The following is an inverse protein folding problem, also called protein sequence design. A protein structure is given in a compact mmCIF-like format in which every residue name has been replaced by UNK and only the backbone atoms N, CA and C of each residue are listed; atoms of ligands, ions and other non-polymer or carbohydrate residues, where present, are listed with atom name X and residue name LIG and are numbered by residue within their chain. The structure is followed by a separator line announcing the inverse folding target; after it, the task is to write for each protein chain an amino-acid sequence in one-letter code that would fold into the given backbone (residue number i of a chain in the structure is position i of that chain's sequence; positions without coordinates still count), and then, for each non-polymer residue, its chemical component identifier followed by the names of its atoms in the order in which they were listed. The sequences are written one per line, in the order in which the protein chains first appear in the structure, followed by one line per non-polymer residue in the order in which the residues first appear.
data_IF_465856539124
#
_entry.id   IF_465856539124
#
_cell.length_a   1.000
_cell.length_b   1.000
_cell.length_c   1.000
_cell.angle_alpha   90.00
_cell.angle_beta   90.00
_cell.angle_gamma   90.00
#
_symmetry.space_group_name_H-M   'P 1'
#
loop_
_entity.id
_entity.type
_entity.pdbx_description
1 polymer ?
#
# COMPACT_ATOMS: atom_id res chain seq x y z
N UNK A 1 2.02 -33.94 -26.16
CA UNK A 1 2.86 -32.38 -25.94
C UNK A 1 2.27 -31.49 -24.72
N UNK A 2 1.72 -31.46 -23.77
CA UNK A 2 0.93 -30.74 -22.76
C UNK A 2 2.01 -29.57 -22.27
N UNK A 3 1.20 -28.40 -22.51
CA UNK A 3 1.72 -27.56 -21.89
C UNK A 3 1.13 -27.29 -21.06
N UNK A 4 2.13 -27.15 -19.80
CA UNK A 4 1.34 -26.78 -18.47
C UNK A 4 1.79 -25.33 -18.43
N UNK A 5 0.52 -24.93 -18.44
CA UNK A 5 0.24 -23.62 -17.88
C UNK A 5 0.69 -23.36 -16.46
N UNK A 6 2.03 -22.52 -16.40
CA UNK A 6 2.25 -22.22 -15.16
C UNK A 6 1.21 -21.01 -14.22
N UNK A 7 0.97 -22.12 -12.86
CA UNK A 7 -0.51 -21.59 -12.35
C UNK A 7 -0.09 -19.98 -11.70
N UNK A 8 -0.70 -18.91 -12.15
CA UNK A 8 -0.56 -17.87 -10.89
C UNK A 8 -0.54 -18.00 -9.52
N UNK A 9 0.81 -17.50 -9.81
CA UNK A 9 1.70 -17.72 -8.26
C UNK A 9 0.87 -16.34 -7.65
N UNK A 10 -0.51 -17.05 -6.61
CA UNK A 10 -0.95 -16.00 -5.92
C UNK A 10 -0.39 -16.14 -4.07
N UNK A 11 -0.71 -15.71 -3.52
CA UNK A 11 -0.01 -15.92 -2.31
C UNK A 11 -0.03 -16.76 -1.31
N UNK A 12 0.97 -17.25 -1.10
CA UNK A 12 0.79 -18.59 -0.46
C UNK A 12 0.00 -19.34 0.47
N UNK A 13 -0.87 -20.17 0.81
CA UNK A 13 -1.48 -20.61 1.91
C UNK A 13 -1.17 -20.24 3.30
N UNK A 14 -2.05 -19.21 4.15
CA UNK A 14 -1.73 -18.44 4.83
C UNK A 14 -1.53 -16.87 4.90
N UNK A 15 -1.58 -16.24 4.12
CA UNK A 15 -1.20 -14.77 3.99
C UNK A 15 -3.16 -13.98 4.00
N UNK A 16 -3.08 -13.48 5.00
CA UNK A 16 -4.37 -12.76 4.48
C UNK A 16 -4.51 -11.81 3.60
N UNK A 17 -6.01 -11.84 2.96
CA UNK A 17 -6.47 -11.03 1.55
C UNK A 17 -5.46 -9.58 1.67
N UNK A 18 -4.67 -9.26 0.71
CA UNK A 18 -4.52 -7.84 0.31
C UNK A 18 -5.75 -6.65 0.56
N UNK A 19 -5.31 -5.93 2.07
CA UNK A 19 -6.04 -4.54 1.76
C UNK A 19 -6.64 -3.87 0.47
N UNK A 20 -7.74 -3.08 0.69
CA UNK A 20 -8.02 -2.27 -0.52
C UNK A 20 -7.74 -0.78 0.13
N UNK A 21 -7.47 -0.32 1.38
CA UNK A 21 -6.89 1.08 1.43
C UNK A 21 -5.84 0.97 2.44
N UNK A 22 -4.48 2.16 1.60
CA UNK A 22 -3.58 1.89 2.26
C UNK A 22 -3.22 3.38 2.69
N UNK A 23 -3.51 3.24 4.40
CA UNK A 23 -2.67 4.79 4.78
C UNK A 23 -0.99 4.96 5.06
N UNK A 24 -0.51 5.54 4.00
CA UNK A 24 0.93 5.97 4.04
C UNK A 24 1.25 7.14 4.90
N UNK A 25 2.41 7.13 5.46
CA UNK A 25 2.77 8.04 6.66
C UNK A 25 4.00 8.68 6.01
N UNK A 26 4.46 9.82 6.67
CA UNK A 26 5.46 10.51 6.67
C UNK A 26 6.08 10.90 7.67
N UNK A 27 7.53 11.62 7.95
CA UNK A 27 7.63 11.62 9.29
C UNK A 27 7.02 12.66 9.74
N UNK A 28 6.25 13.44 9.16
CA UNK A 28 5.85 14.42 10.10
C UNK A 28 4.86 14.03 10.74
N UNK A 29 3.94 13.30 9.97
CA UNK A 29 2.44 12.30 10.54
C UNK A 29 3.01 11.15 11.51
N UNK A 30 4.15 10.83 11.55
CA UNK A 30 4.42 9.88 12.40
C UNK A 30 4.94 10.44 14.33
N UNK A 31 5.15 11.86 13.88
CA UNK A 31 5.54 12.76 14.94
C UNK A 31 4.24 13.70 15.82
N UNK A 32 3.11 13.48 14.94
CA UNK A 32 1.61 14.10 15.73
C UNK A 32 1.66 13.08 16.83
N UNK A 33 1.21 14.56 17.80
CA UNK A 33 0.85 14.15 19.00
C UNK A 33 -0.17 13.11 19.03
N UNK A 34 -1.48 13.25 18.25
CA UNK A 34 -2.95 12.59 17.99
C UNK A 34 -2.52 11.39 17.03
N UNK A 35 -0.99 11.04 16.67
CA UNK A 35 -1.12 10.04 16.10
C UNK A 35 -1.51 8.68 16.28
N UNK A 36 -1.63 8.55 17.72
CA UNK A 36 -1.99 7.03 17.96
C UNK A 36 -3.92 6.73 18.30
N UNK A 37 -4.54 8.42 17.54
CA UNK A 37 -6.13 8.10 18.10
C UNK A 37 -6.15 8.40 16.69
N UNK A 38 -5.57 9.12 15.54
CA UNK A 38 -5.65 8.93 14.02
C UNK A 38 -5.56 7.52 13.41
N UNK A 39 -4.72 6.82 14.13
CA UNK A 39 -4.13 5.28 13.54
C UNK A 39 -5.63 4.48 13.88
N UNK A 40 -5.83 4.36 14.76
CA UNK A 40 -6.61 3.73 15.57
C UNK A 40 -8.33 4.30 15.15
N UNK A 41 -8.33 5.02 14.08
CA UNK A 41 -9.61 5.87 14.06
C UNK A 41 -9.56 5.28 12.15
N UNK A 42 -8.62 5.28 11.27
CA UNK A 42 -8.01 5.05 10.52
C UNK A 42 -8.05 2.79 10.32
N UNK A 43 -7.40 2.69 11.57
CA UNK A 43 -7.64 0.97 11.39
C UNK A 43 -8.86 0.82 11.94
N UNK A 44 -10.30 1.08 12.12
CA UNK A 44 -11.50 0.63 12.90
C UNK A 44 -11.99 0.27 11.72
N UNK A 45 -11.71 0.02 10.53
CA UNK A 45 -12.42 -0.51 9.53
C UNK A 45 -11.69 -2.11 9.06
N UNK A 46 -10.67 -2.46 10.11
CA UNK A 46 -10.44 -3.64 9.81
C UNK A 46 -9.73 -4.41 8.80
N UNK A 47 -9.83 -5.63 8.54
CA UNK A 47 -9.00 -6.07 7.32
C UNK A 47 -9.00 -5.36 6.14
N UNK A 48 -9.62 -4.59 5.80
CA UNK A 48 -9.50 -3.92 4.64
C UNK A 48 -8.77 -2.77 4.29
N UNK A 49 -7.86 -2.15 5.50
CA UNK A 49 -7.04 -1.27 5.89
C UNK A 49 -5.46 -1.69 6.30
N UNK A 50 -4.46 -1.06 5.40
CA UNK A 50 -3.45 -1.38 5.78
C UNK A 50 -2.85 0.11 6.10
N UNK A 51 -1.93 0.14 7.53
CA UNK A 51 -1.29 1.50 7.57
C UNK A 51 0.19 0.87 7.76
N UNK A 52 0.95 1.97 6.74
CA UNK A 52 2.34 2.21 6.22
C UNK A 52 2.95 3.04 7.13
N UNK A 53 4.17 2.18 7.52
CA UNK A 53 5.21 3.21 8.43
C UNK A 53 6.37 3.48 7.40
N UNK A 54 6.57 4.88 6.68
CA UNK A 54 7.19 5.74 6.05
C UNK A 54 7.43 6.93 6.42
N UNK A 55 9.08 6.81 6.39
CA UNK A 55 9.34 8.48 6.22
C UNK A 55 10.77 7.97 5.71
N UNK A 56 11.12 8.78 4.74
CA UNK A 56 12.13 9.23 4.35
C UNK A 56 13.24 9.66 4.50
N UNK A 57 14.23 9.09 4.76
CA UNK A 57 15.70 9.60 5.27
C UNK A 57 15.34 8.95 6.70
N UNK A 58 14.98 8.62 7.49
CA UNK A 58 14.55 8.43 8.91
C UNK A 58 15.45 6.92 9.07
N UNK A 59 16.01 7.02 10.72
CA UNK A 59 16.52 5.86 11.08
C UNK A 59 15.85 4.84 11.12
N UNK A 60 16.29 3.17 11.03
CA UNK A 60 15.96 2.14 11.22
C UNK A 60 14.97 2.30 12.67
N UNK A 61 15.76 3.15 13.85
CA UNK A 61 14.90 2.95 15.02
C UNK A 61 13.76 3.40 14.80
N UNK A 62 13.63 4.83 14.05
CA UNK A 62 12.35 5.50 14.19
C UNK A 62 11.00 4.54 13.20
N UNK A 63 11.63 3.81 12.03
CA UNK A 63 10.80 3.03 11.24
C UNK A 63 10.41 1.97 12.05
N UNK A 64 10.97 1.65 12.80
CA UNK A 64 10.82 -0.46 13.88
C UNK A 64 9.76 0.68 14.87
N UNK A 65 10.18 1.53 15.84
CA UNK A 65 8.91 2.30 16.48
C UNK A 65 7.77 2.44 16.06
N UNK A 66 7.51 3.49 15.25
CA UNK A 66 6.78 3.44 14.38
C UNK A 66 5.38 2.40 14.11
N UNK A 67 6.40 1.56 13.00
CA UNK A 67 6.00 0.28 12.91
C UNK A 67 5.20 -0.67 14.44
N UNK A 68 5.87 -0.64 15.79
CA UNK A 68 5.70 -1.56 16.30
C UNK A 68 4.87 -0.85 16.84
N UNK A 69 4.94 0.52 17.40
CA UNK A 69 2.96 0.86 17.23
C UNK A 69 1.74 1.10 17.17
N UNK A 70 1.62 0.81 15.33
CA UNK A 70 0.99 0.87 14.24
C UNK A 70 0.91 -0.55 14.60
N UNK A 71 1.30 -1.71 15.17
CA UNK A 71 1.29 -3.32 15.40
C UNK A 71 0.15 -3.48 16.68
N UNK A 72 0.42 -2.65 17.33
CA UNK A 72 -0.39 -2.40 18.76
C UNK A 72 -1.68 -1.76 18.57
N UNK A 73 -1.98 -0.79 17.63
CA UNK A 73 -2.68 0.18 17.22
C UNK A 73 -4.41 -0.52 16.39
N UNK A 74 -2.97 -1.43 15.23
CA UNK A 74 -3.85 -1.96 14.51
C UNK A 74 -4.64 -3.35 15.24
N UNK A 75 -4.74 -3.96 16.38
CA UNK A 75 -5.44 -4.34 16.95
C UNK A 75 -5.97 -4.77 18.03
N UNK A 76 -7.03 -5.27 18.22
CA UNK A 76 -8.20 -5.14 17.59
C UNK A 76 -8.49 -4.18 16.51
N UNK A 77 -8.72 -3.87 15.54
CA UNK A 77 -9.25 -4.66 14.45
C UNK A 77 -8.94 -5.43 13.61
N UNK A 78 -7.54 -5.82 13.79
CA UNK A 78 -7.00 -5.99 12.78
C UNK A 78 -6.66 -5.96 11.60
N UNK A 79 -6.10 -5.01 11.31
CA UNK A 79 -5.87 -3.94 9.97
C UNK A 79 -4.42 -4.44 10.04
N UNK A 80 -4.03 -4.54 8.34
CA UNK A 80 -2.29 -4.66 7.84
C UNK A 80 -1.62 -3.29 8.89
N UNK A 81 -0.47 -4.00 8.69
CA UNK A 81 0.94 -3.08 9.07
C UNK A 81 1.98 -3.56 8.06
N UNK A 82 2.46 -2.72 6.97
CA UNK A 82 3.38 -2.31 6.40
C UNK A 82 4.56 -1.76 6.88
N UNK A 83 5.66 -2.16 6.18
CA UNK A 83 7.28 -0.94 6.61
C UNK A 83 7.46 -0.36 4.90
N UNK A 84 7.75 0.53 5.09
CA UNK A 84 8.20 0.89 3.89
C UNK A 84 9.73 1.09 3.47
N UNK A 85 10.57 0.00 2.40
CA UNK A 85 11.72 0.26 2.70
C UNK A 85 12.37 -0.90 2.72
N UNK A 86 12.40 -1.50 3.99
CA UNK A 86 12.67 -1.99 4.89
C UNK A 86 12.52 -3.21 5.12
N UNK A 87 12.73 -4.62 4.66
CA UNK A 87 12.06 -5.59 4.55
C UNK A 87 12.27 -6.63 5.87
N UNK A 88 13.77 -5.93 6.04
CA UNK A 88 14.62 -6.31 7.25
C UNK A 88 13.67 -6.10 8.62
N UNK A 89 13.17 -5.08 8.67
CA UNK A 89 12.10 -4.17 10.09
C UNK A 89 10.83 -5.06 9.59
N UNK A 90 10.56 -5.27 8.61
CA UNK A 90 8.82 -5.60 8.98
C UNK A 90 8.63 -7.58 9.14
N UNK A 91 9.70 -8.48 8.70
CA UNK A 91 10.26 -9.37 9.54
C UNK A 91 10.59 -9.22 10.86
N UNK A 92 11.30 -8.00 11.47
CA UNK A 92 11.57 -8.50 12.80
C UNK A 92 10.84 -7.84 13.71
N UNK A 93 10.02 -6.82 13.38
CA UNK A 93 8.05 -6.35 13.95
C UNK A 93 7.05 -7.49 13.50
N UNK A 94 7.23 -8.53 12.63
CA UNK A 94 6.16 -9.01 12.36
C UNK A 94 5.29 -8.44 11.25
N UNK A 95 5.50 -7.67 10.76
CA UNK A 95 4.39 -6.83 9.99
C UNK A 95 4.52 -7.83 8.89
N UNK A 96 2.68 -7.23 8.40
CA UNK A 96 1.77 -8.01 7.28
C UNK A 96 2.82 -7.74 6.06
N UNK A 97 3.37 -7.10 5.58
CA UNK A 97 4.41 -6.75 4.23
C UNK A 97 5.09 -5.33 4.28
N UNK A 98 6.30 -5.45 3.43
CA UNK A 98 6.79 -4.24 3.04
C UNK A 98 6.33 -3.81 1.72
N UNK A 99 6.74 -2.34 1.35
CA UNK A 99 6.25 -1.58 0.39
C UNK A 99 7.54 -1.10 -0.14
N UNK A 100 8.01 -0.96 -0.97
CA UNK A 100 9.63 -0.95 -1.86
C UNK A 100 9.39 -0.07 -2.83
N UNK A 101 10.07 1.03 -2.80
CA UNK A 101 10.75 2.19 -3.74
C UNK A 101 11.56 1.83 -4.88
N UNK A 102 11.72 2.48 -5.44
CA UNK A 102 12.33 2.22 -6.85
C UNK A 102 13.80 2.10 -6.16
N UNK A 103 14.57 2.54 -5.15
CA UNK A 103 16.07 2.47 -4.68
C UNK A 103 16.54 1.54 -3.65
N UNK A 104 15.28 0.93 -3.31
CA UNK A 104 15.24 -0.16 -2.27
C UNK A 104 15.68 -1.50 -2.97
N UNK A 105 15.44 -2.42 -2.17
CA UNK A 105 15.90 -4.57 -2.80
C UNK A 105 15.01 -4.20 -3.88
N UNK A 106 15.43 -5.50 -4.75
CA UNK A 106 14.25 -5.99 -5.47
C UNK A 106 13.26 -6.60 -4.73
N UNK A 107 11.86 -7.39 -5.18
CA UNK A 107 10.86 -7.71 -5.00
C UNK A 107 11.56 -9.27 -4.48
N UNK A 108 12.08 -9.67 -5.42
CA UNK A 108 13.59 -11.64 -5.26
C UNK A 108 13.96 -11.41 -3.94
N UNK A 109 14.77 -10.28 -3.46
CA UNK A 109 15.65 -10.00 -2.76
C UNK A 109 14.92 -9.95 -1.11
N UNK A 110 13.81 -9.26 -1.45
CA UNK A 110 12.99 -8.57 -0.26
C UNK A 110 12.35 -9.89 0.28
N UNK A 111 11.91 -10.78 -0.53
CA UNK A 111 11.30 -12.55 -0.58
C UNK A 111 12.21 -13.31 0.69
N UNK A 112 13.30 -13.22 0.34
CA UNK A 112 14.51 -13.68 1.23
C UNK A 112 14.05 -13.53 3.07
N UNK A 113 14.12 -12.29 3.02
CA UNK A 113 13.39 -11.55 4.33
C UNK A 113 12.68 -11.47 4.78
N UNK A 114 11.51 -11.78 4.00
CA UNK A 114 9.81 -11.48 4.24
C UNK A 114 9.19 -12.88 3.74
N UNK A 115 9.02 -13.75 3.64
CA UNK A 115 9.00 -15.45 2.77
C UNK A 115 7.26 -15.62 2.72
N UNK A 116 6.83 -14.63 3.62
CA UNK A 116 5.24 -14.94 3.46
C UNK A 116 4.56 -13.74 3.62
N UNK A 117 5.51 -12.51 3.88
CA UNK A 117 4.57 -11.37 3.82
C UNK A 117 4.25 -10.72 2.29
N UNK A 118 2.90 -9.65 2.60
CA UNK A 118 3.21 -9.16 1.05
C UNK A 118 4.35 -8.14 0.65
N UNK A 119 4.52 -8.69 -0.38
CA UNK A 119 5.74 -7.47 -0.99
C UNK A 119 5.20 -6.22 -2.32
N UNK A 120 5.07 -5.46 -1.89
CA UNK A 120 4.64 -4.32 -3.19
C UNK A 120 5.57 -3.37 -3.27
N UNK A 121 5.96 -3.02 -4.73
CA UNK A 121 6.73 -2.21 -5.84
C UNK A 121 5.98 -1.37 -5.96
N UNK A 122 6.45 -0.13 -5.95
CA UNK A 122 6.36 1.52 -6.27
C UNK A 122 6.30 1.38 -8.07
N UNK A 123 5.63 1.64 -8.73
CA UNK A 123 5.59 2.10 -10.26
C UNK A 123 5.48 2.89 -10.86
N UNK A 124 5.61 3.62 -11.80
CA UNK A 124 5.53 5.07 -11.90
C UNK A 124 5.58 4.99 -14.34
N UNK A 125 5.65 3.92 -14.61
CA UNK A 125 5.68 3.79 -15.98
C UNK A 125 5.41 1.99 -16.08
N UNK A 126 4.81 1.63 -17.18
CA UNK A 126 4.42 0.53 -17.60
C UNK A 126 5.78 -0.26 -17.95
N UNK A 127 6.84 -0.45 -18.18
CA UNK A 127 7.51 -0.57 -18.14
C UNK A 127 8.05 -1.09 -16.50
N UNK A 128 8.28 -0.57 -15.78
CA UNK A 128 8.66 -0.66 -14.11
C UNK A 128 7.66 -1.61 -13.81
N UNK A 129 6.05 -1.49 -14.31
CA UNK A 129 4.73 -2.21 -13.53
C UNK A 129 5.39 -3.44 -14.42
N UNK A 130 6.09 -3.76 -15.59
CA UNK A 130 6.13 -5.03 -15.74
C UNK A 130 7.53 -6.32 -15.36
N UNK A 131 8.90 -4.94 -15.03
CA UNK A 131 9.94 -5.15 -14.51
C UNK A 131 9.18 -5.78 -12.71
N UNK A 132 8.49 -5.10 -12.22
CA UNK A 132 8.32 -5.79 -11.08
C UNK A 132 7.36 -6.88 -10.54
N UNK A 133 6.71 -7.05 -12.05
CA UNK A 133 5.92 -8.44 -11.80
C UNK A 133 6.84 -9.75 -12.18
N UNK A 134 7.94 -9.24 -13.02
CA UNK A 134 8.79 -10.13 -13.21
C UNK A 134 9.53 -10.45 -12.08
N UNK A 135 10.13 -9.69 -11.19
CA UNK A 135 11.14 -9.69 -9.75
C UNK A 135 10.06 -10.11 -8.91
N UNK A 136 8.93 -10.87 -8.92
CA UNK A 136 8.19 -11.27 -7.96
C UNK A 136 7.61 -10.60 -7.25
N UNK A 137 7.06 -9.20 -7.48
CA UNK A 137 5.86 -8.75 -6.57
C UNK A 137 4.82 -9.23 -6.28
N UNK A 138 4.13 -8.67 -5.50
CA UNK A 138 2.74 -9.40 -5.10
C UNK A 138 1.53 -8.36 -5.60
N UNK A 139 1.67 -7.01 -5.04
CA UNK A 139 0.99 -5.86 -5.59
C UNK A 139 2.10 -5.08 -6.22
N UNK A 140 1.30 -4.13 -6.90
CA UNK A 140 1.82 -2.75 -7.44
C UNK A 140 0.92 -1.96 -6.63
N UNK A 141 2.32 -0.52 -6.42
CA UNK A 141 1.75 1.05 -5.68
C UNK A 141 2.11 1.32 -6.62
N UNK A 142 1.01 2.36 -7.87
CA UNK A 142 0.99 3.07 -8.85
C UNK A 142 0.78 4.37 -8.51
N UNK A 143 1.60 5.36 -9.06
CA UNK A 143 1.34 6.88 -9.43
C UNK A 143 2.04 7.67 -9.74
N UNK A 144 2.36 8.74 -8.79
CA UNK A 144 1.27 9.61 -8.83
C UNK A 144 -0.02 9.89 -9.90
N UNK A 145 -0.93 9.35 -9.58
CA UNK A 145 -2.50 9.12 -10.72
C UNK A 145 -3.29 10.60 -10.92
N UNK A 146 -2.96 11.10 -10.18
CA UNK A 146 -3.52 12.89 -9.96
C UNK A 146 -2.08 13.65 -9.68
N UNK A 147 -2.19 14.78 -10.10
CA UNK A 147 -1.43 16.34 -9.43
C UNK A 147 -1.72 16.06 -7.59
N UNK A 148 -0.30 16.64 -6.72
CA UNK A 148 -0.55 16.09 -5.31
C UNK A 148 0.48 17.08 -4.64
N UNK A 149 0.60 17.64 -3.65
CA UNK A 149 1.08 18.30 -2.85
C UNK A 149 2.42 17.82 -2.52
N UNK A 150 2.26 16.11 -2.15
CA UNK A 150 3.46 15.13 -1.73
C UNK A 150 4.38 15.30 -2.95
N UNK A 151 4.08 15.99 -4.20
CA UNK A 151 5.66 15.40 -5.13
C UNK A 151 5.01 16.64 -6.06
N UNK A 152 5.40 17.83 -5.72
CA UNK A 152 4.94 18.92 -6.54
C UNK A 152 5.80 19.03 -8.28
N UNK A 153 5.26 19.60 -9.24
CA UNK A 153 5.85 19.38 -10.47
C UNK A 153 6.09 18.22 -11.24
N UNK A 154 5.52 17.06 -10.34
CA UNK A 154 5.77 15.98 -11.38
C UNK A 154 4.51 15.69 -11.93
N UNK A 155 4.52 15.40 -13.76
CA UNK A 155 3.03 15.72 -13.87
C UNK A 155 2.47 13.85 -13.63
N UNK A 156 0.98 13.95 -13.53
CA UNK A 156 0.35 12.68 -12.97
C UNK A 156 0.28 12.03 -14.42
N UNK A 157 0.17 10.50 -13.88
CA UNK A 157 0.41 9.66 -14.82
C UNK A 157 -0.64 9.34 -15.08
N UNK A 158 -2.18 9.51 -14.71
CA UNK A 158 -3.21 9.08 -15.31
C UNK A 158 -3.73 8.19 -14.97
N UNK A 159 -5.07 7.53 -15.37
CA UNK A 159 -5.78 6.53 -15.31
C UNK A 159 -5.37 5.63 -16.11
N UNK A 160 -4.36 5.80 -17.28
CA UNK A 160 -4.12 4.65 -18.61
C UNK A 160 -3.04 4.30 -17.72
N UNK A 161 -2.00 4.78 -16.85
CA UNK A 161 -1.00 3.74 -15.97
C UNK A 161 -1.70 2.47 -15.27
N UNK A 162 -2.97 3.17 -14.67
CA UNK A 162 -3.74 1.77 -13.58
C UNK A 162 -3.60 0.85 -14.22
N UNK A 163 -5.16 1.06 -15.49
CA UNK A 163 -5.25 0.00 -16.69
C UNK A 163 -4.05 -0.79 -17.42
N UNK A 164 -2.75 -0.20 -17.17
CA UNK A 164 -1.75 -0.49 -18.10
C UNK A 164 -1.14 -1.81 -16.84
N UNK A 165 -1.37 -1.57 -15.55
CA UNK A 165 -0.28 -2.14 -14.81
C UNK A 165 -1.45 -3.41 -14.30
N UNK A 166 -2.68 -2.61 -14.47
CA UNK A 166 -4.09 -4.23 -14.07
C UNK A 166 -3.51 -4.83 -15.39
N UNK A 167 -3.60 -5.29 -15.79
CA UNK A 167 -3.20 -6.13 -17.50
C UNK A 167 -2.29 -6.19 -16.91
N UNK A 168 -1.62 -6.79 -16.04
CA UNK A 168 -0.30 -7.96 -15.65
C UNK A 168 -0.55 -8.36 -14.98
N UNK A 169 -1.73 -8.44 -14.06
CA UNK A 169 -2.67 -9.44 -13.56
C UNK A 169 -1.85 -9.82 -12.00
N UNK A 170 -1.71 -8.51 -11.20
CA UNK A 170 -0.75 -7.91 -10.11
C UNK A 170 -2.60 -7.36 -9.62
N UNK A 171 -2.83 -7.11 -8.24
CA UNK A 171 -3.32 -6.25 -7.47
C UNK A 171 -2.48 -5.02 -7.71
N UNK A 172 -3.58 -3.77 -7.97
CA UNK A 172 -2.86 -2.22 -8.08
C UNK A 172 -3.61 -1.56 -6.97
N UNK A 173 -2.50 -0.86 -6.71
CA UNK A 173 -3.06 0.27 -5.51
C UNK A 173 -2.40 1.40 -6.21
N UNK A 174 -3.54 2.05 -6.31
CA UNK A 174 -3.70 3.55 -6.52
C UNK A 174 -2.87 4.37 -5.72
N UNK A 175 -2.09 5.32 -6.16
CA UNK A 175 -1.77 6.25 -5.12
C UNK A 175 -1.62 7.77 -6.12
N UNK A 176 -1.62 8.89 -5.22
CA UNK A 176 -1.74 10.34 -5.42
C UNK A 176 -2.54 10.88 -5.93
N UNK A 177 -2.83 11.81 -5.00
CA UNK A 177 -4.51 13.03 -5.62
C UNK A 177 -5.48 12.51 -5.39
N UNK A 178 -5.42 10.65 -4.79
CA UNK A 178 -6.77 9.83 -4.12
C UNK A 178 -8.02 10.51 -3.58
N UNK A 179 -8.59 10.97 -4.16
CA UNK A 179 -9.81 11.40 -2.81
C UNK A 179 -10.87 10.48 -3.02
N UNK A 180 -12.24 10.56 -2.08
CA UNK A 180 -13.16 9.57 -1.61
C UNK A 180 -14.28 9.55 -3.64
N UNK A 181 -14.20 10.50 -3.95
CA UNK A 181 -14.91 11.02 -5.28
C UNK A 181 -13.98 10.51 -6.41
N UNK A 182 -12.74 10.23 -6.48
CA UNK A 182 -11.98 9.77 -7.59
C UNK A 182 -11.78 8.39 -7.22
N UNK A 183 -12.14 7.82 -5.78
CA UNK A 183 -11.86 6.04 -6.05
C UNK A 183 -12.83 5.26 -7.04
N UNK A 184 -13.83 5.80 -6.82
CA UNK A 184 -14.71 5.03 -8.54
C UNK A 184 -14.29 4.83 -9.20
N UNK A 185 -13.82 5.78 -10.28
CA UNK A 185 -13.45 6.32 -11.68
C UNK A 185 -11.29 5.47 -11.31
N UNK A 186 -10.87 5.26 -10.75
CA UNK A 186 -9.63 4.17 -10.17
C UNK A 186 -9.88 2.78 -10.01
N UNK A 187 -11.19 2.89 -9.55
CA UNK A 187 -11.50 1.22 -9.57
C UNK A 187 -12.19 0.96 -10.97
N UNK A 188 -12.73 1.66 -11.53
CA UNK A 188 -13.42 1.20 -12.47
C UNK A 188 -12.14 0.99 -14.06
N UNK A 189 -11.34 2.12 -13.75
CA UNK A 189 -9.83 2.02 -14.32
C UNK A 189 -8.42 0.39 -14.18
N UNK A 190 -9.45 -0.27 -13.30
CA UNK A 190 -8.63 -1.37 -12.48
C UNK A 190 -8.25 -1.46 -11.49
N UNK A 191 -7.86 -0.64 -11.05
CA UNK A 191 -7.21 -0.79 -9.77
C UNK A 191 -8.16 -1.70 -8.75
N UNK A 192 -7.30 -2.53 -7.88
CA UNK A 192 -7.59 -3.24 -6.59
C UNK A 192 -7.96 -2.45 -5.23
N UNK A 193 -7.19 -1.45 -4.78
CA UNK A 193 -7.65 -0.44 -4.33
C UNK A 193 -6.69 0.90 -3.99
N UNK A 194 -6.71 1.32 -3.27
CA UNK A 194 -6.33 3.08 -3.41
C UNK A 194 -5.36 3.06 -2.17
N UNK A 195 -4.20 4.28 -2.33
CA UNK A 195 -3.53 4.56 -1.22
C UNK A 195 -3.62 5.77 -0.87
N UNK A 196 -3.57 6.57 0.35
CA UNK A 196 -3.65 7.90 0.51
C UNK A 196 -2.89 8.28 1.29
N UNK A 197 -2.22 9.30 1.61
CA UNK A 197 -1.25 10.21 2.63
C UNK A 197 -2.39 10.77 3.27
N UNK A 198 -2.15 12.39 3.26
CA UNK A 198 -2.71 13.64 4.18
C UNK A 198 -4.80 13.14 3.94
N UNK A 199 -5.02 12.86 2.96
CA UNK A 199 -6.35 12.58 2.56
C UNK A 199 -7.11 11.73 3.75
N UNK A 200 -6.34 10.75 4.10
CA UNK A 200 -6.68 9.83 5.29
C UNK A 200 -6.00 10.23 6.53
N UNK A 201 -5.10 10.90 6.71
CA UNK A 201 -4.28 10.97 8.16
C UNK A 201 -4.76 12.72 8.89
N UNK A 202 -5.24 13.55 7.87
CA UNK A 202 -5.26 14.70 8.18
C UNK A 202 -6.41 14.89 7.74
N UNK A 203 -7.85 14.33 7.67
CA UNK A 203 -8.57 14.46 7.47
C UNK A 203 -9.52 14.64 9.16
N UNK A 204 -10.73 15.55 9.03
CA UNK A 204 -11.24 16.15 10.67
C UNK A 204 -12.00 14.77 10.96
N UNK A 205 -12.15 13.60 10.27
CA UNK A 205 -12.66 12.47 10.75
C UNK A 205 -11.68 11.00 9.78
N UNK A 206 -10.96 10.63 10.31
CA UNK A 206 -10.25 9.48 9.49
C UNK A 206 -10.93 8.49 9.58
N UNK A 207 -11.90 7.99 10.44
CA UNK A 207 -12.42 6.79 10.05
C UNK A 207 -13.79 6.98 9.11
N UNK A 208 -14.45 8.39 8.52
CA UNK A 208 -15.33 8.49 7.38
C UNK A 208 -14.30 8.78 6.35
N UNK A 209 -13.61 9.04 6.62
CA UNK A 209 -12.75 9.45 5.06
C UNK A 209 -12.28 7.69 5.31
N UNK A 210 -11.66 6.99 5.89
CA UNK A 210 -11.26 5.46 5.44
C UNK A 210 -12.66 4.89 4.71
N UNK A 211 -13.72 4.78 5.53
CA UNK A 211 -14.84 4.28 4.83
C UNK A 211 -15.29 4.78 3.12
N UNK A 212 -15.40 5.95 3.46
CA UNK A 212 -15.79 6.77 2.29
C UNK A 212 -14.67 6.16 0.56
N UNK A 213 -13.26 6.13 0.75
CA UNK A 213 -12.25 5.63 0.35
C UNK A 213 -12.50 4.15 0.29
N UNK A 214 -13.43 3.41 0.84
CA UNK A 214 -13.49 2.05 0.88
C UNK A 214 -14.88 1.82 -0.22
N UNK A 215 -15.87 2.87 0.02
CA UNK A 215 -17.00 2.51 -0.60
C UNK A 215 -17.13 1.55 -1.78
N UNK A 216 -16.30 2.17 -2.81
CA UNK A 216 -16.74 1.90 -4.47
C UNK A 216 -16.57 0.12 -3.94
N UNK A 217 -15.63 -0.41 -3.44
CA UNK A 217 -15.34 -1.68 -3.66
C UNK A 217 -15.99 -2.43 -2.45
N UNK A 218 -17.23 -1.72 -1.71
CA UNK A 218 -18.14 -2.80 -1.03
C UNK A 218 -19.35 -2.96 -1.57
N UNK A 219 -19.51 -2.45 -2.78
CA UNK A 219 -20.97 -2.82 -3.67
C UNK A 219 -20.75 -3.43 -4.46
N UNK A 220 -19.72 -4.66 -4.73
CA UNK A 220 -19.22 -5.45 -5.53
C UNK A 220 -20.20 -7.32 -4.86
N UNK A 221 -21.28 -7.48 -3.75
CA UNK A 221 -21.65 -8.05 -3.02
C UNK A 221 -22.86 -8.73 -4.32
#
# INVERSE_FOLDING_TARGET
MGSRTRGRGGPTAGVRPLPRVHAFTDADLLALPDFGIRAAAIAAAGAAVALHTRARGASGALLSAGALRMMTLARPPEAAVFVNGRPDIAAAVGAHGVQLGNDDLTPADARHLLPRGWIGRSVHTPEAAATAVAEGADFLVVGNIYETLSHPGRPAAGLTLVTQAAGLGRPVIAIGGITPERAAEVKAAGAYGVAAIRGLWMAADPAAATLAMLLPWTTDT
#
